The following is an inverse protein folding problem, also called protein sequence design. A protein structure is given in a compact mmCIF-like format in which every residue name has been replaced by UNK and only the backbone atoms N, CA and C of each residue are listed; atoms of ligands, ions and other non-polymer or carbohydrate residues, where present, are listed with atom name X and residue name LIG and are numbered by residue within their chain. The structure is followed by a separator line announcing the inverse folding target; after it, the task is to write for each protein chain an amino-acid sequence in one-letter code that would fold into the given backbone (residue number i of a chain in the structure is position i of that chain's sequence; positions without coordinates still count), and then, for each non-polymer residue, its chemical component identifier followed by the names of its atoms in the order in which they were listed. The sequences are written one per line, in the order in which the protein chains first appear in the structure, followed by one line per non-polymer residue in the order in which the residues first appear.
data_IF_909754177615
#
_entry.id   IF_909754177615
#
_cell.length_a   1.000
_cell.length_b   1.000
_cell.length_c   1.000
_cell.angle_alpha   90.00
_cell.angle_beta   90.00
_cell.angle_gamma   90.00
#
_symmetry.space_group_name_H-M   'P 1'
#
loop_
_entity.id
_entity.type
_entity.pdbx_description
1 polymer ?
#
# COMPACT_ATOMS: atom_id res chain seq x y z
N UNK A 1 -25.81 -48.63 -36.46
CA UNK A 1 -25.64 -47.32 -36.46
C UNK A 1 -25.91 -46.20 -35.84
N UNK A 2 -25.21 -46.15 -34.92
CA UNK A 2 -25.81 -44.59 -33.93
C UNK A 2 -25.51 -43.78 -35.05
N UNK A 3 -26.91 -42.51 -35.34
CA UNK A 3 -26.42 -41.38 -36.56
C UNK A 3 -25.40 -40.62 -35.81
N UNK A 4 -24.42 -40.32 -36.90
CA UNK A 4 -23.46 -39.26 -37.24
C UNK A 4 -24.46 -37.82 -36.18
N UNK A 5 -25.82 -37.59 -36.05
CA UNK A 5 -26.61 -36.43 -35.46
C UNK A 5 -26.92 -37.01 -33.89
N UNK A 6 -26.61 -38.07 -33.43
CA UNK A 6 -26.95 -38.66 -32.03
C UNK A 6 -26.07 -38.30 -31.31
N UNK A 7 -24.61 -38.69 -31.96
CA UNK A 7 -23.18 -38.30 -31.77
C UNK A 7 -22.94 -36.59 -31.43
N UNK A 8 -23.34 -35.98 -32.44
CA UNK A 8 -23.58 -34.42 -31.89
C UNK A 8 -23.92 -33.96 -31.28
N UNK A 9 -25.30 -34.42 -30.71
CA UNK A 9 -26.08 -34.05 -29.66
C UNK A 9 -25.78 -34.25 -28.34
N UNK A 10 -25.22 -35.85 -28.47
CA UNK A 10 -24.22 -36.49 -27.18
C UNK A 10 -23.54 -34.87 -26.69
N UNK A 11 -22.49 -34.55 -27.71
CA UNK A 11 -21.24 -33.91 -27.44
C UNK A 11 -21.73 -32.02 -26.71
N UNK A 12 -22.51 -32.19 -27.09
CA UNK A 12 -23.43 -30.52 -27.25
C UNK A 12 -23.77 -30.43 -25.90
N UNK A 13 -24.70 -31.58 -25.54
CA UNK A 13 -25.43 -31.60 -24.34
C UNK A 13 -24.50 -31.15 -23.03
N UNK A 14 -22.83 -32.39 -23.61
CA UNK A 14 -22.39 -32.75 -22.69
C UNK A 14 -21.26 -31.50 -22.59
N UNK A 15 -21.18 -30.81 -23.42
CA UNK A 15 -20.33 -29.47 -23.39
C UNK A 15 -21.12 -28.61 -22.69
N UNK A 16 -22.64 -28.56 -22.93
CA UNK A 16 -23.33 -27.60 -21.73
C UNK A 16 -23.50 -27.43 -20.41
N UNK A 17 -23.67 -29.15 -20.21
CA UNK A 17 -23.43 -29.77 -18.56
C UNK A 17 -22.07 -29.06 -18.35
N UNK A 18 -21.02 -29.26 -18.85
CA UNK A 18 -19.55 -28.76 -18.75
C UNK A 18 -19.42 -27.43 -18.04
N UNK A 19 -19.95 -26.65 -19.29
CA UNK A 19 -19.99 -25.36 -19.15
C UNK A 19 -20.61 -24.88 -17.72
N UNK A 20 -21.98 -25.05 -17.69
CA UNK A 20 -23.04 -24.79 -16.55
C UNK A 20 -22.21 -25.55 -15.19
N UNK A 21 -21.51 -26.44 -15.61
CA UNK A 21 -20.52 -26.90 -13.72
C UNK A 21 -19.60 -25.84 -13.80
N UNK A 22 -18.76 -25.86 -14.56
CA UNK A 22 -17.47 -24.26 -14.44
C UNK A 22 -17.97 -23.11 -14.10
N UNK A 23 -19.21 -22.43 -14.55
CA UNK A 23 -19.72 -21.40 -13.97
C UNK A 23 -20.15 -21.26 -12.64
N UNK A 24 -20.78 -22.36 -12.06
CA UNK A 24 -21.26 -23.27 -10.60
C UNK A 24 -20.20 -23.12 -9.78
N UNK A 25 -19.06 -23.63 -9.87
CA UNK A 25 -17.30 -23.98 -9.75
C UNK A 25 -17.13 -22.45 -9.26
N UNK A 26 -16.79 -21.36 -10.70
CA UNK A 26 -16.36 -20.24 -10.08
C UNK A 26 -17.47 -19.32 -9.59
N UNK A 27 -18.92 -19.69 -9.39
CA UNK A 27 -19.34 -18.95 -8.66
C UNK A 27 -19.03 -18.86 -7.04
N UNK A 28 -18.88 -20.48 -6.80
CA UNK A 28 -18.72 -21.14 -5.68
C UNK A 28 -16.74 -20.09 -4.47
N UNK A 29 -16.13 -20.51 -6.06
CA UNK A 29 -14.77 -20.20 -5.59
C UNK A 29 -15.07 -18.45 -5.35
N UNK A 30 -15.62 -17.80 -6.15
CA UNK A 30 -15.73 -16.27 -5.99
C UNK A 30 -16.41 -15.97 -4.58
N UNK A 31 -17.61 -16.74 -3.77
CA UNK A 31 -17.94 -16.79 -3.10
C UNK A 31 -17.42 -17.17 -1.72
N UNK A 32 -16.08 -17.97 -1.44
CA UNK A 32 -15.57 -18.82 -0.63
C UNK A 32 -14.50 -17.54 -0.59
N UNK A 33 -13.99 -16.89 -1.76
CA UNK A 33 -12.95 -15.61 -1.79
C UNK A 33 -13.41 -14.48 -0.91
N UNK A 34 -14.83 -14.26 -1.23
CA UNK A 34 -15.28 -13.09 -0.86
C UNK A 34 -15.64 -12.85 0.88
N UNK A 35 -15.93 -13.79 1.63
CA UNK A 35 -15.74 -14.79 2.66
C UNK A 35 -14.75 -14.15 3.62
N UNK A 36 -13.67 -15.05 2.75
CA UNK A 36 -12.55 -15.28 3.10
C UNK A 36 -11.82 -13.62 3.35
N UNK A 37 -11.88 -12.79 2.33
CA UNK A 37 -11.23 -11.33 2.72
C UNK A 37 -12.05 -10.85 3.36
N UNK A 38 -13.36 -10.86 3.54
CA UNK A 38 -14.09 -10.20 4.83
C UNK A 38 -13.31 -10.94 5.94
N UNK A 39 -13.21 -12.17 6.11
CA UNK A 39 -12.61 -12.61 7.71
C UNK A 39 -11.17 -11.78 7.56
N UNK A 40 -10.51 -11.62 6.28
CA UNK A 40 -9.03 -10.76 6.83
C UNK A 40 -9.44 -9.68 7.13
N UNK A 41 -9.90 -8.50 6.57
CA UNK A 41 -10.73 -6.81 6.81
C UNK A 41 -10.93 -7.75 8.44
N UNK A 42 -11.65 -8.22 9.14
CA UNK A 42 -11.93 -8.17 10.18
C UNK A 42 -10.63 -8.51 10.89
N UNK A 43 -9.87 -9.81 10.95
CA UNK A 43 -8.84 -9.79 11.56
C UNK A 43 -7.57 -8.67 11.53
N UNK A 44 -7.73 -7.69 10.36
CA UNK A 44 -6.45 -7.12 10.53
C UNK A 44 -7.28 -5.12 10.96
N UNK A 45 -8.89 -5.57 11.28
CA UNK A 45 -9.37 -4.45 12.23
C UNK A 45 -8.99 -3.13 11.14
N UNK A 46 -9.28 -2.99 10.17
CA UNK A 46 -8.62 -1.81 9.30
C UNK A 46 -9.69 -0.45 9.40
N UNK A 47 -9.26 0.52 9.73
CA UNK A 47 -10.08 1.48 10.45
C UNK A 47 -9.65 2.91 10.27
N UNK A 48 -10.33 4.04 10.20
CA UNK A 48 -10.44 4.91 10.26
C UNK A 48 -10.68 5.42 11.51
N UNK A 49 -9.36 6.61 12.45
CA UNK A 49 -9.99 6.64 13.97
C UNK A 49 -10.13 8.24 13.62
N UNK A 50 -10.58 8.85 13.83
CA UNK A 50 -10.60 10.23 14.59
C UNK A 50 -9.49 10.87 16.02
N UNK A 51 -8.52 11.90 15.09
CA UNK A 51 -8.12 11.93 16.36
C UNK A 51 -8.77 13.33 17.23
N UNK A 52 -8.63 12.55 18.61
CA UNK A 52 -9.26 13.30 19.71
C UNK A 52 -8.68 15.11 19.90
N UNK A 53 -9.39 15.99 19.97
CA UNK A 53 -8.71 17.15 20.08
C UNK A 53 -8.52 18.14 18.73
N UNK A 54 -8.39 17.22 17.60
CA UNK A 54 -8.34 18.26 16.15
C UNK A 54 -9.49 17.93 15.55
N UNK A 55 -10.00 19.08 14.97
CA UNK A 55 -10.77 19.11 14.31
C UNK A 55 -10.40 18.63 12.64
N UNK A 56 -11.67 17.71 11.86
CA UNK A 56 -11.07 16.73 10.79
C UNK A 56 -10.22 15.76 10.27
N UNK A 57 -9.20 15.60 11.39
CA UNK A 57 -8.03 15.13 11.46
C UNK A 57 -8.50 13.44 12.21
N UNK A 58 -7.90 12.46 10.90
CA UNK A 58 -8.23 11.39 11.11
C UNK A 58 -7.03 10.61 10.73
N UNK A 59 -6.80 9.22 11.45
CA UNK A 59 -5.81 8.11 11.39
C UNK A 59 -6.11 7.17 10.89
N UNK A 60 -6.04 6.33 10.00
CA UNK A 60 -6.39 4.97 9.55
C UNK A 60 -5.11 3.57 10.28
N UNK A 61 -5.87 2.93 10.79
CA UNK A 61 -5.01 1.98 11.52
C UNK A 61 -5.34 0.33 10.93
N UNK A 62 -4.11 -0.39 11.19
CA UNK A 62 -4.34 -1.66 10.69
C UNK A 62 -3.49 -2.64 12.06
N UNK A 63 -4.43 -3.66 12.72
CA UNK A 63 -4.47 -4.08 13.82
C UNK A 63 -3.72 -3.39 15.04
N UNK A 64 -4.58 -2.08 15.56
CA UNK A 64 -4.04 -1.22 16.29
C UNK A 64 -2.99 -0.22 16.09
N UNK A 65 -2.21 -0.59 15.00
CA UNK A 65 -1.11 0.26 14.54
C UNK A 65 -1.25 1.25 13.33
N UNK A 66 -0.83 2.30 13.37
CA UNK A 66 -1.06 3.48 13.09
C UNK A 66 -0.89 3.33 11.06
N UNK A 67 -1.17 3.29 9.90
CA UNK A 67 -1.00 3.07 8.74
C UNK A 67 -0.10 4.20 8.41
N UNK A 68 1.15 3.73 8.12
CA UNK A 68 2.04 4.98 7.90
C UNK A 68 2.28 4.96 6.48
N UNK A 69 1.78 6.22 5.89
CA UNK A 69 2.32 6.97 4.60
C UNK A 69 3.45 7.95 4.44
N UNK A 70 3.69 8.43 3.00
CA UNK A 70 5.25 8.90 2.97
C UNK A 70 4.99 10.73 3.61
N UNK A 71 3.52 10.81 3.72
CA UNK A 71 3.74 12.40 4.50
C UNK A 71 3.93 12.40 5.85
N UNK A 72 3.70 11.69 6.35
CA UNK A 72 3.56 11.40 8.07
C UNK A 72 4.88 10.87 8.68
N UNK A 73 6.15 9.86 7.64
CA UNK A 73 6.51 9.16 7.37
C UNK A 73 7.88 9.57 8.35
N UNK A 74 8.44 10.51 8.65
CA UNK A 74 9.27 11.58 9.33
C UNK A 74 8.70 11.87 10.62
N UNK A 75 7.51 11.72 10.99
CA UNK A 75 6.49 11.65 12.48
C UNK A 75 6.59 10.56 13.07
N UNK A 76 7.05 9.73 13.05
CA UNK A 76 7.03 8.10 13.67
C UNK A 76 8.65 7.72 13.92
N UNK A 77 8.86 6.72 14.87
CA UNK A 77 10.35 6.32 15.42
C UNK A 77 10.43 4.94 14.47
N UNK A 78 11.53 4.77 14.01
CA UNK A 78 11.30 3.60 13.04
C UNK A 78 11.06 2.24 13.46
N UNK A 79 10.79 1.68 14.91
CA UNK A 79 10.32 0.56 15.43
C UNK A 79 8.36 0.72 14.68
N UNK A 80 7.75 1.97 14.68
CA UNK A 80 6.42 2.14 14.60
C UNK A 80 6.26 1.80 13.07
N UNK A 81 7.36 2.33 12.28
CA UNK A 81 7.60 2.35 10.95
C UNK A 81 7.63 1.15 10.35
N UNK A 82 8.27 -0.05 10.86
CA UNK A 82 8.38 -1.45 10.74
C UNK A 82 7.40 -1.84 11.06
N UNK A 83 6.86 -1.83 12.08
CA UNK A 83 5.90 -2.75 12.37
C UNK A 83 4.30 -2.34 11.98
N UNK A 84 4.10 -0.84 11.26
CA UNK A 84 2.79 -0.77 10.64
C UNK A 84 3.35 -1.02 8.58
N UNK A 85 4.84 -1.42 8.51
CA UNK A 85 4.79 -1.41 7.23
C UNK A 85 4.86 -3.60 7.15
N UNK A 86 4.94 -4.43 8.07
CA UNK A 86 5.35 -5.17 8.25
C UNK A 86 3.74 -5.65 8.04
N UNK A 87 2.70 -5.03 8.55
CA UNK A 87 1.63 -5.29 8.64
C UNK A 87 0.51 -5.32 7.32
N UNK A 88 1.07 -4.06 6.85
CA UNK A 88 0.71 -3.88 5.46
C UNK A 88 1.50 -5.03 4.26
N UNK A 89 2.29 -5.31 4.66
CA UNK A 89 3.02 -6.46 3.67
C UNK A 89 2.32 -8.12 3.98
N UNK A 90 1.98 -8.30 4.90
CA UNK A 90 1.28 -9.00 5.39
C UNK A 90 -0.11 -9.28 4.78
N UNK A 91 -0.69 -8.35 4.84
CA UNK A 91 -2.15 -8.19 4.24
C UNK A 91 -2.57 -7.85 2.81
N UNK A 92 -1.12 -7.49 2.12
CA UNK A 92 -0.86 -7.06 1.07
C UNK A 92 -0.94 -8.74 0.53
N UNK A 93 -0.48 -9.28 0.62
CA UNK A 93 0.01 -10.53 0.30
C UNK A 93 -1.08 -11.92 0.55
N UNK A 94 -1.77 -11.63 1.80
CA UNK A 94 -2.63 -12.30 1.97
C UNK A 94 -4.00 -12.10 1.01
N UNK A 95 -4.11 -10.87 0.52
CA UNK A 95 -4.92 -10.96 -0.41
C UNK A 95 -4.92 -10.95 -1.52
N UNK A 96 -3.41 -10.71 -1.79
CA UNK A 96 -3.43 -11.77 -3.12
C UNK A 96 -3.20 -13.16 -3.21
N UNK A 97 -3.04 -13.61 -2.27
CA UNK A 97 -3.11 -15.07 -2.04
C UNK A 97 -4.69 -15.36 -2.06
N UNK A 98 -5.97 -14.91 -1.23
CA UNK A 98 -7.47 -14.96 -1.54
C UNK A 98 -7.63 -14.94 -3.23
N UNK A 99 -7.44 -13.88 -3.41
CA UNK A 99 -7.84 -13.49 -5.04
C UNK A 99 -6.89 -14.15 -5.94
N UNK A 100 -5.33 -14.41 -6.00
CA UNK A 100 -4.86 -15.04 -6.78
C UNK A 100 -4.49 -13.63 -7.67
N UNK A 101 -4.30 -12.50 -7.29
CA UNK A 101 -4.10 -11.62 -7.76
C UNK A 101 -2.31 -11.68 -8.28
N UNK A 102 -1.79 -11.53 -9.15
CA UNK A 102 -0.60 -11.56 -9.91
C UNK A 102 0.33 -10.23 -9.25
N UNK A 103 0.94 -10.06 -7.86
CA UNK A 103 1.54 -8.81 -7.76
C UNK A 103 2.95 -8.66 -8.95
N UNK A 104 3.73 -7.52 -8.99
CA UNK A 104 4.70 -6.59 -9.62
C UNK A 104 6.03 -7.58 -8.73
N UNK A 105 5.67 -7.05 -7.35
CA UNK A 105 6.63 -7.35 -6.94
C UNK A 105 6.58 -8.45 -5.75
N UNK A 106 7.39 -10.17 -6.01
CA UNK A 106 6.75 -11.06 -5.27
C UNK A 106 7.25 -10.59 -3.70
N UNK A 107 6.80 -10.79 -2.83
CA UNK A 107 6.37 -10.49 -1.72
C UNK A 107 6.40 -12.06 -0.62
N UNK A 108 7.82 -12.18 0.31
CA UNK A 108 8.28 -13.33 0.83
C UNK A 108 9.16 -13.34 2.13
N UNK A 109 8.52 -14.40 2.93
CA UNK A 109 8.60 -14.36 4.41
C UNK A 109 9.66 -15.33 4.61
N UNK A 110 10.41 -14.84 5.87
CA UNK A 110 11.44 -15.33 6.41
C UNK A 110 11.11 -15.98 7.48
N UNK A 111 11.71 -17.12 7.99
CA UNK A 111 11.48 -17.82 9.23
C UNK A 111 10.81 -17.47 10.49
N UNK A 112 11.19 -15.74 10.51
CA UNK A 112 10.98 -14.95 11.56
C UNK A 112 9.28 -14.24 11.00
N UNK A 113 8.98 -14.70 9.82
CA UNK A 113 7.81 -13.96 9.20
C UNK A 113 7.87 -12.77 9.07
N UNK A 114 9.07 -12.34 8.68
CA UNK A 114 9.38 -11.13 8.62
C UNK A 114 9.14 -10.78 6.51
N UNK A 115 8.22 -10.10 6.47
CA UNK A 115 8.52 -9.88 5.04
C UNK A 115 9.60 -8.84 4.38
N UNK A 116 9.92 -9.86 2.93
CA UNK A 116 10.62 -9.35 2.19
C UNK A 116 10.41 -8.98 0.74
N UNK A 117 10.34 -8.04 -0.03
CA UNK A 117 9.65 -8.02 -1.03
C UNK A 117 10.99 -7.94 -2.34
N UNK A 118 11.11 -9.11 -3.11
CA UNK A 118 12.10 -9.15 -3.89
C UNK A 118 13.81 -9.59 -3.48
N UNK A 119 13.82 -10.28 -2.50
CA UNK A 119 14.80 -9.87 -1.53
C UNK A 119 15.43 -8.70 -0.50
N UNK A 120 14.72 -7.49 -0.35
CA UNK A 120 14.98 -6.55 -0.09
C UNK A 120 13.93 -6.37 1.49
N UNK A 121 14.71 -6.05 2.23
CA UNK A 121 14.21 -6.25 3.76
C UNK A 121 13.94 -4.68 3.98
N UNK A 122 12.57 -4.99 4.11
CA UNK A 122 11.95 -3.02 4.46
C UNK A 122 12.32 -2.84 5.65
N UNK A 123 13.12 -3.38 6.52
CA UNK A 123 13.41 -3.42 7.54
C UNK A 123 14.97 -2.84 7.91
N UNK A 124 15.90 -1.81 8.46
CA UNK A 124 16.25 -2.12 9.08
C UNK A 124 17.26 -2.95 9.89
N UNK A 125 18.18 -4.31 9.58
CA UNK A 125 18.61 -4.96 10.72
C UNK A 125 19.31 -4.03 12.17
N UNK A 126 19.56 -2.83 12.19
CA UNK A 126 20.51 -2.00 13.11
C UNK A 126 19.79 -1.56 13.79
N UNK A 127 19.95 -1.86 15.28
CA UNK A 127 19.63 -1.52 16.65
C UNK A 127 19.22 0.07 16.77
N UNK A 128 20.53 0.30 16.25
CA UNK A 128 20.87 2.14 17.06
C UNK A 128 20.00 2.86 15.67
N UNK A 129 18.76 2.56 15.23
CA UNK A 129 18.20 3.28 14.21
C UNK A 129 17.04 4.09 14.98
N UNK A 130 16.81 4.74 15.26
CA UNK A 130 15.69 5.82 16.18
C UNK A 130 14.22 6.01 14.77
N UNK A 131 15.61 6.85 14.52
CA UNK A 131 14.26 7.91 12.85
C UNK A 131 15.24 7.04 11.63
N UNK A 132 14.20 7.75 10.75
CA UNK A 132 14.67 7.70 9.15
C UNK A 132 15.81 8.67 8.70
N UNK A 133 15.82 9.70 9.43
CA UNK A 133 17.05 10.30 9.28
C UNK A 133 18.20 10.51 9.73
N UNK A 134 18.33 9.16 10.46
CA UNK A 134 19.62 8.45 10.83
C UNK A 134 20.34 7.44 9.86
N UNK A 135 19.53 7.16 8.92
CA UNK A 135 20.02 6.22 7.97
C UNK A 135 20.96 7.06 7.09
N UNK A 136 21.51 6.42 6.78
CA UNK A 136 22.79 6.78 5.46
C UNK A 136 21.51 6.91 4.04
N UNK A 137 22.43 7.88 3.22
CA UNK A 137 21.99 8.13 2.27
C UNK A 137 21.70 7.21 1.14
N UNK A 138 22.57 6.06 0.96
CA UNK A 138 22.76 4.85 0.64
C UNK A 138 21.30 3.80 1.21
N UNK A 139 21.57 4.12 2.80
CA UNK A 139 19.87 2.75 3.11
C UNK A 139 18.90 3.63 3.29
N UNK A 140 18.66 4.55 3.17
CA UNK A 140 17.51 5.34 2.78
C UNK A 140 17.12 4.85 1.33
N UNK A 141 17.49 4.91 0.28
CA UNK A 141 17.51 5.05 -0.95
C UNK A 141 17.04 3.48 -1.07
N UNK A 142 17.63 2.50 -0.34
CA UNK A 142 17.23 1.11 -0.17
C UNK A 142 15.80 0.98 0.35
N UNK A 143 15.85 1.65 1.37
CA UNK A 143 14.24 1.41 1.97
C UNK A 143 13.39 1.99 1.02
N UNK A 144 13.91 3.45 0.90
CA UNK A 144 12.42 3.61 -0.43
C UNK A 144 12.09 3.38 -1.32
N UNK A 145 13.24 2.57 -2.06
CA UNK A 145 12.72 1.19 -3.16
C UNK A 145 11.72 0.62 -2.35
N UNK A 146 12.08 0.06 -1.21
CA UNK A 146 11.31 -1.14 -0.76
C UNK A 146 10.00 -0.59 -0.84
N UNK A 147 9.61 0.87 -0.20
CA UNK A 147 8.37 1.00 0.38
C UNK A 147 7.68 1.49 -0.95
N UNK A 148 8.55 1.88 -2.57
CA UNK A 148 7.84 1.90 -3.58
C UNK A 148 7.44 0.85 -4.19
N UNK A 149 8.21 -0.30 -4.12
CA UNK A 149 7.55 -1.60 -4.31
C UNK A 149 6.19 -1.84 -4.00
N UNK A 150 5.87 -1.63 -2.33
CA UNK A 150 4.98 -2.00 -1.31
C UNK A 150 3.83 -1.02 -2.25
N UNK A 151 4.29 0.13 -2.46
CA UNK A 151 2.79 0.96 -3.14
C UNK A 151 2.66 0.35 -4.66
N UNK A 152 3.54 -0.15 -5.37
CA UNK A 152 3.29 -1.14 -7.01
C UNK A 152 2.50 -1.86 -6.25
N UNK A 153 2.79 -2.95 -5.53
CA UNK A 153 1.72 -3.79 -5.36
C UNK A 153 0.41 -3.75 -4.75
N UNK A 154 0.24 -2.81 -3.80
CA UNK A 154 -1.07 -2.60 -2.93
C UNK A 154 -2.02 -1.37 -4.55
N UNK A 155 -1.23 -0.61 -5.53
CA UNK A 155 -1.74 -0.24 -6.83
C UNK A 155 -2.24 -1.13 -7.36
N UNK A 156 -1.44 -2.30 -7.47
CA UNK A 156 -2.18 -3.40 -8.66
C UNK A 156 -3.28 -4.00 -7.54
N UNK A 157 -3.38 -4.00 -6.68
CA UNK A 157 -4.86 -4.92 -5.97
C UNK A 157 -6.20 -4.14 -6.12
N UNK A 158 -5.97 -2.14 -5.79
CA UNK A 158 -6.89 -1.49 -6.18
C UNK A 158 -7.17 -1.56 -7.65
N UNK A 159 -6.18 -1.89 -8.45
CA UNK A 159 -6.62 -2.08 -10.26
C UNK A 159 -7.50 -3.21 -10.49
N UNK A 160 -6.52 -4.36 -9.52
CA UNK A 160 -7.85 -5.48 -9.90
C UNK A 160 -9.34 -5.69 -9.01
N UNK A 161 -9.41 -4.47 -8.13
CA UNK A 161 -10.64 -4.02 -7.90
C UNK A 161 -11.57 -3.04 -8.22
N UNK A 162 -10.62 -2.90 -9.38
CA UNK A 162 -11.18 -1.46 -10.35
C UNK A 162 -10.93 -0.40 -9.63
N UNK A 163 -10.88 0.05 -8.39
CA UNK A 163 -11.02 0.91 -7.63
C UNK A 163 -9.48 2.09 -7.48
N UNK A 164 -8.65 2.25 -8.74
CA UNK A 164 -7.79 3.10 -9.03
C UNK A 164 -8.06 4.17 -9.77
N UNK A 165 -9.21 4.82 -10.09
CA UNK A 165 -9.94 5.50 -10.52
C UNK A 165 -9.56 7.23 -10.44
N UNK A 166 -9.58 7.02 -9.19
CA UNK A 166 -9.18 8.50 -8.18
C UNK A 166 -7.80 8.72 -8.50
N UNK A 167 -6.76 7.41 -8.78
CA UNK A 167 -5.19 8.10 -8.50
C UNK A 167 -4.78 8.49 -9.93
N UNK A 168 -4.67 9.72 -10.55
CA UNK A 168 -4.46 10.16 -11.34
C UNK A 168 -3.05 10.90 -11.31
N UNK A 169 -2.67 11.57 -9.85
CA UNK A 169 -1.30 12.21 -9.93
C UNK A 169 -0.10 10.98 -8.96
N UNK A 170 0.83 11.05 -9.96
CA UNK A 170 1.85 9.87 -8.97
C UNK A 170 2.13 10.52 -7.25
N UNK A 171 1.85 11.40 -7.18
CA UNK A 171 1.81 11.82 -5.61
C UNK A 171 0.92 11.31 -4.85
N UNK A 172 -0.29 10.79 -5.45
CA UNK A 172 -1.21 9.98 -4.68
C UNK A 172 -0.92 9.13 -4.24
N UNK A 173 0.04 8.21 -4.84
CA UNK A 173 0.35 7.37 -4.91
C UNK A 173 1.34 7.14 -3.41
N UNK A 174 1.84 8.52 -2.62
CA UNK A 174 2.36 8.53 -1.09
C UNK A 174 0.81 8.56 0.03
N UNK A 175 0.22 8.55 -0.50
CA UNK A 175 -1.17 7.64 0.61
C UNK A 175 -1.47 6.47 0.91
N UNK A 176 -0.89 5.80 1.13
CA UNK A 176 -0.58 4.20 1.31
C UNK A 176 -2.03 4.09 2.20
N UNK A 177 -2.04 4.53 3.61
CA UNK A 177 -2.63 4.64 4.03
C UNK A 177 -4.83 4.98 3.92
N UNK A 178 -4.32 5.48 2.85
CA UNK A 178 -5.72 6.03 2.03
C UNK A 178 -5.76 5.17 1.29
N UNK A 179 -4.81 4.39 0.17
CA UNK A 179 -4.94 3.36 -0.54
C UNK A 179 -5.55 1.79 0.13
N UNK A 180 -4.57 1.80 1.23
CA UNK A 180 -4.75 0.48 2.44
C UNK A 180 -6.93 0.32 2.92
N UNK A 181 -6.95 2.03 3.18
CA UNK A 181 -8.59 1.71 3.94
C UNK A 181 -9.33 1.66 2.73
N UNK A 182 -8.98 2.51 1.39
CA UNK A 182 -10.13 2.19 -0.31
C UNK A 182 -10.58 0.35 -0.51
N UNK A 183 -9.06 -0.50 -0.36
CA UNK A 183 -9.25 -1.51 -0.11
C UNK A 183 -10.42 -2.18 0.41
N UNK A 184 -10.41 -1.92 1.63
CA UNK A 184 -11.18 -2.53 2.54
C UNK A 184 -12.45 -1.72 2.68
N UNK A 185 -12.90 -0.42 2.41
CA UNK A 185 -14.41 0.37 2.07
C UNK A 185 -14.31 0.62 0.92
N UNK A 186 -14.77 0.14 0.01
CA UNK A 186 -14.85 0.52 -1.77
C UNK A 186 -15.46 2.12 -1.81
N UNK A 187 -16.29 2.60 -0.97
CA UNK A 187 -16.94 3.36 -0.93
C UNK A 187 -16.57 4.80 -0.15
N UNK A 188 -15.15 4.66 0.06
CA UNK A 188 -14.37 5.74 0.34
C UNK A 188 -13.66 6.54 -0.62
N UNK A 189 -13.83 7.86 -0.75
CA UNK A 189 -13.50 8.89 -1.78
C UNK A 189 -12.19 9.39 -0.88
N UNK A 190 -11.08 9.25 -1.82
CA UNK A 190 -10.20 10.53 -2.07
C UNK A 190 -9.99 11.50 -1.01
N UNK A 191 -9.32 11.83 -0.09
CA UNK A 191 -9.59 13.13 -0.16
C UNK A 191 -8.50 14.14 -0.32
N UNK A 192 -9.18 15.06 -1.52
CA UNK A 192 -8.05 16.10 -2.61
C UNK A 192 -7.87 17.37 -1.48
N UNK A 193 -6.59 16.83 -0.53
CA UNK A 193 -6.32 17.52 0.08
C UNK A 193 -5.11 18.62 -0.68
N UNK A 194 -4.40 17.97 -1.91
CA UNK A 194 -3.60 18.30 -2.55
C UNK A 194 -4.33 19.42 -3.58
N UNK A 195 -4.63 20.70 -3.38
CA UNK A 195 -5.18 21.52 -4.48
C UNK A 195 -4.16 22.66 -4.09
N UNK A 196 -3.08 22.41 -4.12
CA UNK A 196 -2.10 23.59 -3.91
C UNK A 196 -0.83 23.05 -5.30
N UNK A 197 -1.05 23.53 -6.45
CA UNK A 197 0.13 23.94 -7.53
C UNK A 197 0.60 22.74 -7.78
N UNK A 198 0.27 21.20 -7.59
CA UNK A 198 1.63 20.19 -7.64
C UNK A 198 2.03 20.10 -8.91
N UNK A 199 2.78 20.11 -10.20
CA UNK A 199 3.52 19.57 -10.99
C UNK A 199 3.89 18.43 -10.98
N UNK A 200 3.12 17.88 -10.19
CA UNK A 200 3.18 16.22 -9.76
C UNK A 200 2.83 15.83 -12.11
N UNK A 201 3.30 14.36 -12.13
CA UNK A 201 3.07 13.80 -13.47
C UNK A 201 1.81 12.97 -13.39
N UNK A 202 0.96 13.26 -14.62
CA UNK A 202 0.13 12.77 -14.45
C UNK A 202 0.99 11.06 -14.67
N UNK A 203 -0.67 10.01 -14.00
CA UNK A 203 0.09 8.42 -14.08
C UNK A 203 -0.22 8.30 -15.79
N UNK A 204 0.57 7.74 -16.72
CA UNK A 204 0.26 7.60 -17.69
C UNK A 204 0.89 5.70 -17.64
N UNK A 205 0.28 4.80 -18.14
CA UNK A 205 0.24 3.75 -18.27
C UNK A 205 0.86 2.77 -16.93
N UNK A 206 1.88 1.68 -17.42
CA UNK A 206 2.63 1.32 -16.38
C UNK A 206 3.50 1.96 -15.53
N UNK A 207 3.38 2.40 -14.31
CA UNK A 207 4.46 3.18 -13.22
C UNK A 207 5.77 2.43 -13.54
N UNK A 208 6.78 3.75 -13.36
CA UNK A 208 8.28 2.79 -13.39
C UNK A 208 8.83 2.72 -12.08
N UNK A 209 9.34 1.98 -11.74
CA UNK A 209 9.62 1.96 -10.28
C UNK A 209 10.83 2.65 -10.01
N UNK A 210 11.78 3.22 -11.01
CA UNK A 210 13.11 3.99 -10.86
C UNK A 210 12.83 5.54 -10.94
N UNK A 211 11.88 5.70 -11.15
CA UNK A 211 10.87 6.51 -11.60
C UNK A 211 10.26 7.04 -10.30
N UNK A 212 9.12 6.22 -9.66
CA UNK A 212 8.74 6.31 -8.37
C UNK A 212 9.89 6.54 -7.12
N UNK A 213 10.67 5.48 -7.33
CA UNK A 213 11.71 5.54 -6.19
C UNK A 213 12.50 7.28 -6.10
N UNK A 214 12.59 7.21 -6.95
CA UNK A 214 13.37 8.77 -7.26
C UNK A 214 12.66 9.96 -6.91
N UNK A 215 10.98 10.34 -6.71
CA UNK A 215 9.99 10.84 -6.83
C UNK A 215 10.06 10.92 -5.37
N UNK A 216 9.58 9.53 -4.65
CA UNK A 216 9.74 9.37 -3.10
C UNK A 216 11.33 9.77 -2.41
N UNK A 217 12.13 9.38 -3.25
CA UNK A 217 13.14 9.93 -2.38
C UNK A 217 13.26 11.29 -2.53
N UNK A 218 13.11 12.27 -3.53
CA UNK A 218 13.07 13.44 -3.35
C UNK A 218 12.00 14.04 -2.11
N UNK A 219 10.94 13.33 -2.19
CA UNK A 219 9.65 13.62 -1.19
C UNK A 219 10.18 14.04 0.20
N UNK A 220 10.87 12.83 0.44
CA UNK A 220 11.24 12.28 1.92
C UNK A 220 12.40 12.99 2.23
N UNK A 221 13.65 13.48 1.13
CA UNK A 221 14.75 14.46 1.29
C UNK A 221 14.56 15.88 1.56
N UNK A 222 13.40 16.29 0.66
CA UNK A 222 13.12 17.44 0.88
C UNK A 222 12.13 18.12 2.53
N UNK A 223 11.34 16.93 2.76
CA UNK A 223 10.58 16.99 4.15
C UNK A 223 11.68 17.19 5.44
N UNK A 224 13.05 16.14 5.27
CA UNK A 224 14.06 16.13 5.98
C UNK A 224 14.91 17.47 6.05
N UNK A 225 15.12 17.92 4.92
CA UNK A 225 15.67 19.38 4.47
C UNK A 225 14.44 20.68 5.11
N UNK A 226 13.34 20.46 4.92
CA UNK A 226 12.30 21.51 6.00
C UNK A 226 12.36 21.15 7.54
N UNK A 227 12.53 20.07 7.99
CA UNK A 227 11.73 19.68 9.33
C UNK A 227 13.39 20.37 9.71
N UNK A 228 14.91 20.19 9.59
CA UNK A 228 16.25 20.70 9.61
C UNK A 228 16.28 21.73 9.61
N UNK A 229 15.66 22.89 8.75
CA UNK A 229 15.26 24.10 8.32
C UNK A 229 14.83 24.73 10.10
N UNK A 230 13.17 24.07 9.98
CA UNK A 230 12.54 24.24 10.96
C UNK A 230 13.08 24.36 12.23
N UNK A 231 14.04 23.23 12.81
CA UNK A 231 15.41 23.21 13.89
C UNK A 231 15.89 24.32 13.76
N UNK A 232 16.46 24.34 12.68
CA UNK A 232 17.46 25.76 12.41
C UNK A 232 16.94 26.89 12.89
N UNK A 233 15.68 27.39 12.32
CA UNK A 233 15.05 28.74 12.60
C UNK A 233 14.38 28.62 14.42
N UNK A 234 14.36 27.37 14.67
CA UNK A 234 13.76 27.67 16.51
C UNK A 234 14.87 27.87 17.15
N UNK A 235 16.25 27.08 16.60
CA UNK A 235 17.99 27.64 17.61
C UNK A 235 17.80 28.74 17.08
N UNK A 236 17.80 29.52 15.96
CA UNK A 236 18.25 30.92 15.99
C UNK A 236 17.30 31.60 16.73
N UNK A 237 15.89 31.82 16.50
CA UNK A 237 14.93 32.29 17.71
C UNK A 237 15.24 32.06 18.97
N UNK A 238 15.90 31.17 19.76
CA UNK A 238 16.17 30.75 21.10
C UNK A 238 17.60 31.85 20.87
N UNK A 239 18.18 32.17 20.28
CA UNK A 239 19.57 32.69 20.24
C UNK A 239 19.36 33.94 20.33
N UNK A 240 18.07 34.47 19.98
CA UNK A 240 17.79 36.04 19.76
C UNK A 240 16.76 36.55 21.45
N UNK A 241 17.82 36.31 22.47
CA UNK A 241 17.16 37.24 23.35
C UNK A 241 18.50 37.89 24.01
N UNK A 242 17.83 39.05 24.43
CA UNK A 242 18.82 40.28 24.83
C UNK A 242 19.84 40.86 24.36
N UNK A 243 19.83 41.82 23.15
CA UNK A 243 19.97 43.35 23.54
C UNK A 243 18.94 44.34 22.57
N UNK A 244 17.93 45.29 23.24
CA UNK A 244 17.52 46.16 23.39
C UNK A 244 16.60 46.74 24.70
#
# INVERSE_FOLDING_TARGET
MVSYNDEIKSIQSQTKTTKENSLNIEKQINNSQSILFQELINLYLVKRKRLSGVKNQYIFMISFIPIINLENLLSFNFEIINASLERICKFIYQISTIWFINLPFQIEFNHQQQPSILNFKLFSPDSNIEQIHDLSNFELKLFLNGISRLILNIFEILKFFQLDNEIKLSKQLFNIDEMIYKIVNNNYNFNELSSDNDQSNPIKGNIDIDELTDLVYKHILNKINQKNNEWHVVQNDFLIDEDQ
#
